data_IF_501325136717
#
_entry.id   IF_501325136717
#
_cell.length_a   1.000
_cell.length_b   1.000
_cell.length_c   1.000
_cell.angle_alpha   90.00
_cell.angle_beta   90.00
_cell.angle_gamma   90.00
#
_symmetry.space_group_name_H-M   'P 1'
#
loop_
_entity.id
_entity.type
_entity.pdbx_description
1 polymer ?
#
# COMPACT_ATOMS: atom_id res chain seq x y z
N UNK A 1 15.46 -44.40 7.02
CA UNK A 1 15.53 -43.45 6.21
C UNK A 1 14.07 -43.09 6.18
N UNK A 2 12.61 -43.42 5.52
CA UNK A 2 12.09 -43.00 5.13
C UNK A 2 10.85 -42.55 6.51
N UNK A 3 11.15 -42.81 7.51
CA UNK A 3 10.25 -42.15 8.88
C UNK A 3 11.37 -40.43 8.72
N UNK A 4 12.20 -40.31 9.03
CA UNK A 4 12.64 -39.45 8.39
C UNK A 4 12.64 -38.17 7.45
N UNK A 5 12.39 -38.76 6.38
CA UNK A 5 12.12 -37.95 5.27
C UNK A 5 10.25 -38.04 5.49
N UNK A 6 9.89 -38.90 6.45
CA UNK A 6 8.20 -38.45 6.86
C UNK A 6 8.11 -37.51 7.41
N UNK A 7 9.06 -36.92 8.32
CA UNK A 7 8.96 -36.13 9.01
C UNK A 7 9.56 -34.48 8.64
N UNK A 8 10.41 -34.83 7.59
CA UNK A 8 10.75 -33.54 6.50
C UNK A 8 9.95 -33.03 6.02
N UNK A 9 9.11 -33.68 5.38
CA UNK A 9 7.94 -33.75 4.54
C UNK A 9 7.09 -32.82 5.12
N UNK A 10 6.59 -33.40 6.61
CA UNK A 10 5.99 -32.82 7.52
C UNK A 10 5.55 -31.54 7.67
N UNK A 11 6.93 -31.37 8.42
CA UNK A 11 7.39 -29.75 8.34
C UNK A 11 7.41 -28.91 7.37
N UNK A 12 7.85 -29.36 6.72
CA UNK A 12 7.53 -28.64 5.08
C UNK A 12 5.97 -28.44 4.66
N UNK A 13 5.60 -29.10 4.89
CA UNK A 13 3.86 -28.78 4.54
C UNK A 13 2.92 -27.81 5.56
N UNK A 14 3.69 -28.02 6.77
CA UNK A 14 3.63 -27.29 8.17
C UNK A 14 3.67 -26.00 8.01
N UNK A 15 5.22 -25.90 7.20
CA UNK A 15 5.43 -24.61 6.76
C UNK A 15 5.31 -24.34 5.80
N UNK A 16 4.96 -24.73 4.75
CA UNK A 16 3.89 -23.72 3.93
C UNK A 16 2.86 -23.37 4.06
N UNK A 17 2.02 -23.85 4.68
CA UNK A 17 0.52 -23.83 5.23
C UNK A 17 0.35 -22.96 6.32
N UNK A 18 1.25 -22.48 7.06
CA UNK A 18 1.47 -21.23 8.07
C UNK A 18 1.99 -19.99 6.96
N UNK A 19 2.84 -19.98 6.47
CA UNK A 19 3.12 -19.17 5.04
C UNK A 19 2.03 -18.53 4.76
N UNK A 20 1.37 -19.51 4.00
CA UNK A 20 0.09 -19.35 3.32
C UNK A 20 -1.16 -18.76 4.45
N UNK A 21 -1.56 -18.71 5.29
CA UNK A 21 -2.22 -18.24 6.40
C UNK A 21 -1.99 -16.98 6.81
N UNK A 22 -0.58 -17.08 7.42
CA UNK A 22 -0.27 -15.36 7.83
C UNK A 22 0.12 -15.12 6.29
N UNK A 23 0.20 -14.69 5.07
CA UNK A 23 -0.24 -14.19 4.09
C UNK A 23 -1.42 -13.57 4.10
N UNK A 24 -2.49 -14.65 4.24
CA UNK A 24 -4.05 -14.26 4.11
C UNK A 24 -4.18 -13.34 5.27
N UNK A 25 -3.68 -13.67 6.30
CA UNK A 25 -4.05 -12.78 7.60
C UNK A 25 -3.25 -11.72 7.48
N UNK A 26 -2.20 -10.91 6.63
CA UNK A 26 -1.18 -10.17 6.45
C UNK A 26 -2.20 -9.43 6.10
N UNK A 27 -2.42 -9.98 4.46
CA UNK A 27 -3.18 -9.34 3.70
C UNK A 27 -4.60 -8.45 3.79
N UNK A 28 -5.16 -9.28 4.67
CA UNK A 28 -6.47 -8.71 5.19
C UNK A 28 -6.62 -8.09 5.82
N UNK A 29 -5.33 -8.05 6.97
CA UNK A 29 -5.06 -6.76 8.14
C UNK A 29 -4.94 -5.91 7.46
N UNK A 30 -3.65 -5.90 6.18
CA UNK A 30 -3.36 -4.45 5.63
C UNK A 30 -4.41 -3.54 4.73
N UNK A 31 -5.52 -4.59 3.91
CA UNK A 31 -6.18 -3.78 3.47
C UNK A 31 -7.70 -3.31 4.69
N UNK A 32 -7.74 -3.41 5.61
CA UNK A 32 -8.66 -3.17 6.46
C UNK A 32 -8.15 -2.64 7.83
N UNK A 33 -7.36 -2.36 7.82
CA UNK A 33 -6.82 -1.31 9.32
C UNK A 33 -6.53 -0.09 8.78
N UNK A 34 -6.48 0.98 9.81
CA UNK A 34 -6.40 2.10 9.53
C UNK A 34 -4.98 2.63 8.38
N UNK A 35 -5.19 3.45 7.68
CA UNK A 35 -4.16 3.89 6.82
C UNK A 35 -3.06 4.14 7.22
N UNK A 36 -1.90 3.58 7.14
CA UNK A 36 -0.39 4.23 7.66
C UNK A 36 0.32 4.47 6.71
N UNK A 37 0.06 3.97 5.19
CA UNK A 37 1.11 5.28 4.38
C UNK A 37 -0.13 5.05 3.00
N UNK A 38 0.66 5.82 1.96
CA UNK A 38 -0.25 6.45 1.24
C UNK A 38 -0.56 5.18 0.02
N UNK A 39 -0.03 3.79 -0.05
CA UNK A 39 -0.50 2.42 -0.49
C UNK A 39 -2.22 1.92 -0.32
N UNK A 40 -1.94 1.60 1.01
CA UNK A 40 -2.96 1.42 1.92
C UNK A 40 -4.22 2.70 1.98
N UNK A 41 -3.83 3.35 1.96
CA UNK A 41 -4.94 4.64 1.91
C UNK A 41 -5.30 4.91 0.60
N UNK A 42 -4.70 4.63 -0.82
CA UNK A 42 -5.04 4.43 -2.33
C UNK A 42 -6.16 3.68 -2.31
N UNK A 43 -5.85 2.48 -1.85
CA UNK A 43 -6.91 0.92 -1.94
C UNK A 43 -8.03 1.32 -1.09
N UNK A 44 -7.92 2.36 0.07
CA UNK A 44 -9.10 2.22 0.95
C UNK A 44 -10.14 3.69 -0.10
N UNK A 45 -9.48 4.54 -0.74
CA UNK A 45 -10.20 5.55 -1.02
C UNK A 45 -11.43 5.31 -2.13
N UNK A 46 -11.48 4.08 -2.43
CA UNK A 46 -12.47 3.63 -3.29
C UNK A 46 -14.41 4.51 -3.21
N UNK A 47 -14.99 5.38 -2.63
CA UNK A 47 -15.61 6.26 -2.33
C UNK A 47 -15.71 8.08 -2.44
N UNK A 48 -14.20 8.46 -2.24
CA UNK A 48 -13.86 9.57 -2.16
C UNK A 48 -13.63 10.11 -3.28
N UNK A 49 -14.09 11.37 -3.57
CA UNK A 49 -14.04 12.29 -4.44
C UNK A 49 -12.44 13.09 -4.49
N UNK A 50 -11.67 13.21 -5.16
CA UNK A 50 -10.78 14.23 -5.09
C UNK A 50 -10.48 14.76 -6.36
N UNK A 51 -10.11 16.12 -6.15
CA UNK A 51 -10.65 16.99 -7.17
C UNK A 51 -9.00 17.36 -7.73
N UNK A 52 -8.16 17.08 -6.86
CA UNK A 52 -6.69 17.56 -7.33
C UNK A 52 -5.84 16.38 -6.67
N UNK A 53 -5.04 15.74 -7.42
CA UNK A 53 -3.65 14.88 -7.03
C UNK A 53 -2.77 15.52 -7.92
N UNK A 54 -1.65 15.25 -7.08
CA UNK A 54 -0.28 15.51 -6.60
C UNK A 54 0.75 14.42 -6.73
N UNK A 55 1.26 14.14 -8.04
CA UNK A 55 2.35 13.05 -8.20
C UNK A 55 3.51 13.65 -8.19
N UNK A 56 4.77 13.07 -7.28
CA UNK A 56 5.58 13.40 -7.92
C UNK A 56 7.36 12.35 -6.86
N UNK A 57 7.96 12.86 -6.90
CA UNK A 57 9.03 12.80 -6.08
C UNK A 57 9.30 13.20 -4.48
N UNK A 58 10.13 12.75 -4.12
CA UNK A 58 10.73 14.04 -2.52
C UNK A 58 10.26 15.09 -2.48
N UNK A 59 10.54 16.02 -4.03
CA UNK A 59 10.48 17.15 -4.14
C UNK A 59 8.71 17.43 -3.52
N UNK A 60 8.25 16.93 -4.16
CA UNK A 60 6.57 16.83 -4.04
C UNK A 60 6.04 16.60 -3.12
N UNK A 61 6.46 15.44 -2.67
CA UNK A 61 6.08 14.57 -1.19
C UNK A 61 6.64 15.91 0.23
N UNK A 62 7.17 17.13 -0.07
CA UNK A 62 8.12 17.40 1.33
C UNK A 62 7.93 19.24 0.90
N UNK A 63 7.34 19.25 -0.27
CA UNK A 63 7.20 20.80 -0.77
C UNK A 63 5.55 21.12 -0.66
N UNK A 64 5.13 20.25 -1.71
CA UNK A 64 2.86 20.08 -1.18
C UNK A 64 2.44 20.33 -0.28
N UNK A 65 2.04 21.33 0.76
CA UNK A 65 1.10 21.02 1.53
C UNK A 65 -0.61 21.15 0.85
N UNK A 66 -1.33 19.96 0.97
CA UNK A 66 -2.49 20.04 0.24
C UNK A 66 -3.37 20.48 0.76
N UNK A 67 -3.38 20.93 2.64
CA UNK A 67 -3.91 21.51 3.15
C UNK A 67 -4.13 23.11 2.92
N UNK A 68 -3.26 23.34 2.32
CA UNK A 68 -3.71 25.13 2.11
C UNK A 68 -3.80 25.80 0.44
N UNK A 69 -4.32 24.64 -0.50
CA UNK A 69 -4.52 23.93 -1.39
C UNK A 69 -6.45 24.01 -1.12
N UNK A 70 -6.25 23.00 -0.15
CA UNK A 70 -7.99 22.85 -0.18
C UNK A 70 -8.44 24.16 0.62
N UNK A 71 -7.65 24.97 1.06
CA UNK A 71 -8.18 26.03 2.35
C UNK A 71 -8.13 26.88 1.65
N UNK A 72 -7.28 26.90 0.01
CA UNK A 72 -7.69 28.50 -0.82
C UNK A 72 -8.78 27.82 -1.79
N UNK A 73 -8.77 26.97 -2.51
CA UNK A 73 -9.66 26.76 -3.33
C UNK A 73 -11.21 25.95 -3.02
N UNK A 74 -11.23 25.43 -1.45
CA UNK A 74 -12.55 24.81 -1.30
C UNK A 74 -12.31 23.28 -1.92
N UNK A 75 -11.54 22.65 -2.54
CA UNK A 75 -11.23 21.49 -3.30
C UNK A 75 -10.59 19.82 -3.07
N UNK A 76 -10.91 19.60 -2.34
CA UNK A 76 -10.17 18.07 -2.29
C UNK A 76 -8.81 17.94 -2.70
N UNK A 77 -7.62 18.11 -2.05
CA UNK A 77 -6.59 17.61 -2.33
C UNK A 77 -5.96 16.50 -1.68
N UNK A 78 -4.73 15.92 -2.70
CA UNK A 78 -3.98 14.42 -2.18
C UNK A 78 -2.64 14.82 -2.70
N UNK A 79 -1.43 14.39 -1.81
CA UNK A 79 -0.38 14.37 -2.33
C UNK A 79 -0.16 13.12 -2.15
N UNK A 80 0.64 12.53 -3.06
CA UNK A 80 1.15 10.64 -4.05
C UNK A 80 2.53 10.80 -4.09
N UNK A 81 3.54 11.97 -3.44
CA UNK A 81 4.71 12.56 -3.78
C UNK A 81 5.35 11.19 -3.08
N UNK A 82 6.41 10.54 -3.43
CA UNK A 82 7.15 9.23 -3.16
C UNK A 82 8.19 9.72 -2.85
N UNK A 83 9.00 9.58 -1.74
CA UNK A 83 10.52 9.92 -1.84
C UNK A 83 11.68 8.86 -2.56
N UNK A 84 12.10 9.55 -3.38
CA UNK A 84 12.89 8.87 -4.31
C UNK A 84 12.84 8.33 -5.99
N UNK A 85 10.73 8.61 -5.99
CA UNK A 85 9.99 7.88 -6.48
C UNK A 85 10.10 8.37 -8.33
N UNK A 86 9.89 7.59 -9.15
CA UNK A 86 10.28 7.74 -10.66
C UNK A 86 8.45 7.42 -11.33
N UNK A 87 8.55 7.51 -12.28
CA UNK A 87 7.29 7.66 -13.02
C UNK A 87 6.67 6.12 -13.14
N UNK A 88 6.95 5.02 -13.11
CA UNK A 88 6.80 3.83 -12.96
C UNK A 88 5.94 3.36 -11.60
N UNK A 89 6.47 4.10 -10.48
CA UNK A 89 5.69 4.12 -8.97
C UNK A 89 4.65 5.28 -9.14
N UNK A 90 4.70 6.40 -9.92
CA UNK A 90 3.10 7.11 -9.95
C UNK A 90 2.27 6.14 -11.01
N UNK A 91 2.76 5.52 -12.11
CA UNK A 91 1.93 4.49 -12.99
C UNK A 91 1.29 4.01 -11.92
N UNK A 92 1.89 2.86 -10.64
CA UNK A 92 1.39 2.10 -9.84
C UNK A 92 0.40 2.64 -9.17
N UNK A 93 0.59 3.57 -8.73
CA UNK A 93 -0.21 4.71 -7.57
C UNK A 93 -1.98 5.12 -8.29
N UNK A 94 -1.89 5.26 -9.44
CA UNK A 94 -2.56 5.91 -10.62
C UNK A 94 -3.75 4.35 -10.50
N UNK A 95 -3.02 3.13 -10.91
CA UNK A 95 -3.57 1.62 -11.37
C UNK A 95 -4.69 1.43 -10.29
N UNK A 96 -4.35 1.36 -9.04
CA UNK A 96 -4.69 1.12 -7.38
C UNK A 96 -5.82 1.60 -7.16
#
# INVERSE_FOLDING_TARGET
MKKFLKHIAALVVVTLVSMFALDCIYTYVYENAIPRNKTQYLLKLKNERIDYVFLGSSRLENHIVTKLVEEKTGKKALNLGVQGGRLDDMSLMIKL
#
